data_IF_029611275251
#
_entry.id   IF_029611275251
#
_cell.length_a   1.000
_cell.length_b   1.000
_cell.length_c   1.000
_cell.angle_alpha   90.00
_cell.angle_beta   90.00
_cell.angle_gamma   90.00
#
_symmetry.space_group_name_H-M   'P 1'
#
loop_
_entity.id
_entity.type
_entity.pdbx_description
1 polymer ?
#
# COMPACT_ATOMS: atom_id res chain seq x y z
N UNK A 1 -15.42 -12.60 -17.00
CA UNK A 1 -15.03 -11.39 -17.65
C UNK A 1 -14.99 -11.78 -19.34
N UNK A 2 -15.36 -11.49 -19.94
CA UNK A 2 -14.81 -12.08 -21.55
C UNK A 2 -13.54 -11.04 -21.77
N UNK A 3 -13.23 -12.08 -23.06
CA UNK A 3 -11.34 -11.61 -23.08
C UNK A 3 -11.62 -10.24 -24.17
N UNK A 4 -12.91 -10.05 -24.84
CA UNK A 4 -12.56 -8.64 -25.76
C UNK A 4 -13.28 -7.33 -24.77
N UNK A 5 -13.47 -7.64 -23.32
CA UNK A 5 -13.82 -6.57 -22.48
C UNK A 5 -12.46 -6.35 -21.72
N UNK A 6 -11.66 -7.51 -21.34
CA UNK A 6 -10.36 -7.55 -21.05
C UNK A 6 -9.17 -6.42 -21.46
N UNK A 7 -9.46 -7.06 -23.08
CA UNK A 7 -8.52 -6.55 -24.25
C UNK A 7 -8.82 -4.90 -23.97
N UNK A 8 -10.03 -4.45 -24.28
CA UNK A 8 -10.21 -3.35 -24.61
C UNK A 8 -9.75 -2.02 -23.20
N UNK A 9 -9.89 -2.98 -22.07
CA UNK A 9 -9.84 -2.02 -20.53
C UNK A 9 -8.26 -2.00 -20.46
N UNK A 10 -7.11 -2.93 -21.19
CA UNK A 10 -5.86 -3.36 -21.12
C UNK A 10 -5.50 -1.68 -22.07
N UNK A 11 -6.16 -2.23 -23.34
CA UNK A 11 -5.56 -1.05 -24.89
C UNK A 11 -5.71 0.24 -23.94
N UNK A 12 -6.67 0.64 -23.51
CA UNK A 12 -7.05 2.11 -22.89
C UNK A 12 -6.04 2.69 -21.77
N UNK A 13 -5.50 1.83 -20.83
CA UNK A 13 -4.94 2.19 -19.47
C UNK A 13 -3.29 1.87 -19.99
N UNK A 14 -2.56 1.13 -21.00
CA UNK A 14 -1.62 0.31 -21.24
C UNK A 14 -0.75 1.08 -22.12
N UNK A 15 0.24 2.06 -21.79
CA UNK A 15 0.57 2.56 -23.36
C UNK A 15 0.86 1.99 -24.32
N UNK A 16 1.91 1.00 -24.17
CA UNK A 16 1.94 0.04 -25.01
C UNK A 16 1.28 -1.27 -25.04
N UNK A 17 0.38 -1.74 -25.18
CA UNK A 17 -0.46 -2.46 -25.42
C UNK A 17 0.38 -3.77 -26.22
N UNK A 18 0.31 -5.33 -25.77
CA UNK A 18 1.23 -6.08 -26.47
C UNK A 18 0.04 -7.20 -26.57
N UNK A 19 -0.48 -7.65 -27.89
CA UNK A 19 -1.10 -8.58 -28.00
C UNK A 19 -1.28 -10.50 -26.91
N UNK A 20 0.41 -10.53 -27.19
CA UNK A 20 0.93 -11.58 -26.57
C UNK A 20 0.49 -11.40 -25.23
N UNK A 21 0.99 -10.55 -24.82
CA UNK A 21 1.15 -10.03 -22.89
C UNK A 21 -0.12 -9.92 -22.47
N UNK A 22 -0.86 -9.11 -23.47
CA UNK A 22 -2.64 -9.49 -22.68
C UNK A 22 -3.29 -10.45 -22.50
N UNK A 23 -3.03 -11.51 -24.17
CA UNK A 23 -3.36 -12.64 -23.66
C UNK A 23 -2.97 -13.61 -22.70
N UNK A 24 -1.50 -13.22 -22.17
CA UNK A 24 -0.99 -14.53 -20.78
C UNK A 24 -1.56 -13.94 -19.63
N UNK A 25 -1.69 -12.43 -19.52
CA UNK A 25 -2.20 -11.95 -18.15
C UNK A 25 -3.65 -12.52 -18.44
N UNK A 26 -4.88 -12.39 -19.63
CA UNK A 26 -5.88 -12.48 -19.04
C UNK A 26 -5.74 -14.29 -18.89
N UNK A 27 -5.33 -15.41 -19.74
CA UNK A 27 -5.08 -16.72 -19.19
C UNK A 27 -4.90 -16.66 -17.28
N UNK A 28 -3.84 -16.18 -17.13
CA UNK A 28 -3.69 -16.05 -15.63
C UNK A 28 -4.85 -15.84 -14.81
N UNK A 29 -5.12 -14.79 -15.38
CA UNK A 29 -6.59 -14.62 -14.57
C UNK A 29 -7.45 -15.11 -14.29
N UNK A 30 -8.01 -16.27 -15.16
CA UNK A 30 -8.38 -16.93 -15.68
C UNK A 30 -8.08 -18.54 -14.63
N UNK A 31 -6.93 -19.05 -15.12
CA UNK A 31 -6.27 -20.31 -14.95
C UNK A 31 -5.92 -20.25 -13.07
N UNK A 32 -4.93 -18.71 -13.12
CA UNK A 32 -4.82 -18.77 -11.51
C UNK A 32 -5.29 -18.05 -10.67
N UNK A 33 -5.84 -17.62 -10.89
CA UNK A 33 -7.07 -16.31 -10.34
C UNK A 33 -8.38 -16.70 -9.95
N UNK A 34 -9.01 -18.00 -10.18
CA UNK A 34 -10.20 -18.65 -10.35
C UNK A 34 -11.27 -18.42 -11.49
N UNK A 35 -11.13 -17.99 -12.53
CA UNK A 35 -11.87 -17.31 -13.23
C UNK A 35 -12.07 -15.56 -12.76
N UNK A 36 -10.93 -14.65 -11.95
CA UNK A 36 -11.10 -13.49 -11.99
C UNK A 36 -10.52 -12.70 -12.50
N UNK A 37 -9.56 -12.59 -14.12
CA UNK A 37 -9.33 -11.46 -14.87
C UNK A 37 -9.74 -10.37 -14.46
N UNK A 38 -10.53 -9.92 -13.68
CA UNK A 38 -11.05 -8.27 -13.20
C UNK A 38 -10.15 -7.86 -12.08
N UNK A 39 -9.24 -9.11 -11.55
CA UNK A 39 -8.63 -8.23 -10.16
C UNK A 39 -7.30 -8.26 -10.52
N UNK A 40 -6.97 -8.43 -11.69
CA UNK A 40 -5.77 -7.54 -12.64
C UNK A 40 -6.23 -6.10 -13.04
N UNK A 41 -7.22 -5.92 -13.06
CA UNK A 41 -7.44 -4.78 -13.93
C UNK A 41 -7.69 -3.71 -12.83
N UNK A 42 -7.95 -4.08 -11.43
CA UNK A 42 -8.22 -3.82 -10.29
C UNK A 42 -6.74 -2.83 -10.03
N UNK A 43 -6.00 -3.22 -10.08
CA UNK A 43 -4.74 -3.60 -9.77
C UNK A 43 -3.97 -2.70 -10.69
N UNK A 44 -4.11 -2.82 -12.05
CA UNK A 44 -3.73 -2.16 -13.07
C UNK A 44 -4.02 -0.68 -12.92
N UNK A 45 -5.55 -0.61 -12.64
CA UNK A 45 -6.21 0.93 -12.66
C UNK A 45 -5.45 1.33 -11.31
N UNK A 46 -5.25 0.73 -10.19
CA UNK A 46 -4.50 1.52 -9.30
C UNK A 46 -3.27 1.71 -9.57
N UNK A 47 -2.27 1.40 -10.28
CA UNK A 47 -1.10 1.41 -10.56
C UNK A 47 -1.26 2.64 -11.71
N UNK A 48 -1.78 2.87 -12.22
CA UNK A 48 -1.85 3.83 -13.59
C UNK A 48 -2.59 5.52 -12.59
N UNK A 49 -3.08 5.32 -11.26
CA UNK A 49 -3.54 6.38 -11.07
C UNK A 49 -2.58 6.99 -9.91
N UNK A 50 -1.51 6.27 -9.60
CA UNK A 50 -0.54 6.27 -8.15
C UNK A 50 0.53 5.78 -9.02
N UNK A 51 1.42 5.58 -9.56
CA UNK A 51 2.32 5.42 -10.41
C UNK A 51 3.08 5.85 -11.46
N UNK A 52 4.11 6.49 -11.86
CA UNK A 52 4.64 6.43 -13.44
C UNK A 52 4.07 5.71 -14.59
N UNK A 53 3.74 6.59 -15.95
CA UNK A 53 3.23 5.56 -16.99
C UNK A 53 4.33 4.97 -17.31
N UNK A 54 5.75 5.03 -17.11
CA UNK A 54 6.99 4.24 -17.39
C UNK A 54 6.66 2.84 -16.18
N UNK A 55 6.34 3.09 -15.41
CA UNK A 55 6.08 1.73 -14.42
C UNK A 55 5.17 0.83 -14.36
N UNK A 56 3.94 1.55 -14.88
CA UNK A 56 2.74 0.76 -15.41
C UNK A 56 3.20 -0.03 -16.51
N UNK A 57 3.69 0.64 -17.54
CA UNK A 57 3.98 -0.26 -19.11
C UNK A 57 5.33 -1.35 -18.00
N UNK A 58 6.63 -0.79 -17.42
CA UNK A 58 7.50 -2.41 -16.65
C UNK A 58 6.81 -3.14 -16.01
N UNK A 59 5.32 -2.75 -15.46
CA UNK A 59 4.56 -3.98 -14.26
C UNK A 59 3.87 -4.86 -15.48
N UNK A 60 3.30 -4.31 -16.59
CA UNK A 60 2.45 -5.19 -17.46
C UNK A 60 3.26 -5.88 -18.12
N UNK A 61 4.61 -5.41 -18.16
CA UNK A 61 5.76 -6.65 -19.24
C UNK A 61 6.38 -7.60 -18.20
N UNK A 62 6.09 -7.45 -17.14
CA UNK A 62 6.62 -8.39 -15.65
C UNK A 62 6.35 -9.70 -16.35
N UNK A 63 5.28 -10.41 -16.95
CA UNK A 63 4.70 -11.60 -17.57
C UNK A 63 5.39 -12.60 -18.64
N UNK A 64 6.03 -11.38 -19.35
CA UNK A 64 6.92 -11.72 -20.63
C UNK A 64 8.19 -12.28 -20.28
N UNK A 65 8.45 -12.39 -18.99
CA UNK A 65 10.06 -12.96 -18.60
C UNK A 65 9.44 -14.28 -17.67
N UNK A 66 8.28 -14.76 -18.01
CA UNK A 66 7.75 -16.10 -17.43
C UNK A 66 6.85 -16.29 -16.15
N UNK A 67 6.95 -15.29 -15.34
CA UNK A 67 6.52 -15.38 -14.04
C UNK A 67 4.66 -15.28 -13.88
N UNK A 68 4.11 -15.96 -13.47
CA UNK A 68 2.63 -16.03 -13.16
C UNK A 68 2.98 -14.51 -12.16
N UNK A 69 2.09 -13.31 -11.97
CA UNK A 69 2.01 -12.27 -11.27
C UNK A 69 0.73 -12.42 -10.34
N UNK A 70 0.60 -11.90 -9.43
CA UNK A 70 -0.76 -12.04 -8.61
C UNK A 70 -1.00 -10.15 -8.79
N UNK A 71 -2.24 -9.98 -8.30
CA UNK A 71 -2.70 -8.52 -7.93
C UNK A 71 -1.98 -8.08 -7.25
N UNK A 72 -1.14 -8.70 -5.73
CA UNK A 72 -0.67 -7.78 -5.11
C UNK A 72 1.05 -7.47 -5.39
N UNK A 73 1.77 -8.93 -5.92
CA UNK A 73 2.82 -8.87 -6.41
C UNK A 73 2.62 -7.93 -7.92
N UNK A 74 1.61 -7.40 -8.37
CA UNK A 74 2.19 -6.09 -9.52
C UNK A 74 2.25 -4.84 -8.67
N UNK A 75 1.23 -4.64 -7.54
CA UNK A 75 1.74 -3.60 -6.68
C UNK A 75 2.87 -3.26 -6.44
N UNK A 76 2.88 -4.37 -5.67
CA UNK A 76 5.07 -4.39 -5.24
C UNK A 76 5.44 -3.71 -5.70
N UNK A 77 5.78 -4.62 -7.54
CA UNK A 77 6.61 -4.74 -8.36
C UNK A 77 6.70 -2.88 -8.76
N UNK A 78 5.38 -2.72 -8.39
CA UNK A 78 5.34 -1.04 -9.16
C UNK A 78 6.49 -0.54 -7.83
N UNK A 79 6.16 -0.61 -6.86
CA UNK A 79 7.14 0.03 -5.80
C UNK A 79 8.08 0.04 -6.12
N UNK A 80 9.31 -0.95 -6.63
CA UNK A 80 10.13 -1.64 -7.13
C UNK A 80 11.01 -0.54 -8.03
N UNK A 81 9.80 -1.08 -9.15
CA UNK A 81 10.78 -0.12 -10.61
C UNK A 81 9.96 1.34 -10.44
N UNK A 82 9.46 1.96 -9.14
CA UNK A 82 9.34 3.32 -9.27
C UNK A 82 10.59 3.83 -8.39
N UNK A 83 11.19 3.17 -7.78
CA UNK A 83 13.13 3.66 -7.33
C UNK A 83 14.07 2.77 -8.52
N UNK A 84 13.36 2.43 -9.48
CA UNK A 84 14.65 2.25 -10.75
C UNK A 84 14.69 0.90 -11.04
N UNK A 85 14.20 -0.32 -10.26
CA UNK A 85 14.64 -1.63 -10.98
C UNK A 85 13.73 -1.89 -12.12
N UNK A 86 13.79 -2.93 -12.36
CA UNK A 86 13.49 -3.10 -13.97
C UNK A 86 12.64 -4.58 -13.97
N UNK A 87 11.78 -4.45 -15.08
CA UNK A 87 11.26 -5.73 -15.29
C UNK A 87 11.33 -7.01 -15.21
N UNK A 88 12.33 -7.31 -15.60
CA UNK A 88 13.38 -9.06 -15.34
C UNK A 88 13.37 -8.92 -14.03
N UNK A 89 13.79 -8.36 -13.16
CA UNK A 89 14.39 -8.35 -11.84
C UNK A 89 13.15 -8.52 -10.98
N UNK A 90 12.17 -7.70 -11.08
CA UNK A 90 10.63 -8.29 -10.85
C UNK A 90 9.81 -9.49 -11.48
N UNK A 91 10.01 -10.14 -12.39
CA UNK A 91 9.84 -10.81 -12.61
C UNK A 91 10.55 -12.16 -11.88
N UNK A 92 11.33 -12.52 -11.84
CA UNK A 92 12.72 -13.04 -10.65
C UNK A 92 11.88 -13.42 -9.22
N UNK A 93 11.68 -12.15 -8.59
CA UNK A 93 11.52 -11.95 -7.20
C UNK A 93 10.07 -12.37 -7.14
N UNK A 94 8.66 -11.91 -8.30
CA UNK A 94 7.92 -12.81 -8.19
C UNK A 94 7.64 -14.19 -8.01
N UNK A 95 8.71 -15.01 -9.05
CA UNK A 95 8.95 -16.38 -9.08
C UNK A 95 9.63 -16.86 -7.98
N UNK A 96 10.30 -16.09 -7.40
CA UNK A 96 10.55 -16.41 -5.96
C UNK A 96 9.51 -16.19 -4.46
N UNK A 97 8.48 -15.87 -4.92
CA UNK A 97 7.86 -15.25 -3.79
C UNK A 97 7.66 -14.50 -2.84
N UNK A 98 9.00 -13.54 -3.31
CA UNK A 98 9.45 -12.24 -2.96
C UNK A 98 8.45 -10.97 -2.69
N UNK A 99 7.85 -11.05 -3.79
CA UNK A 99 6.68 -9.77 -3.78
C UNK A 99 4.92 -10.29 -2.95
N UNK A 100 5.03 -11.94 -2.14
CA UNK A 100 4.13 -12.02 -1.90
C UNK A 100 3.34 -10.99 -0.57
N UNK A 101 2.06 -11.26 -0.20
CA UNK A 101 1.53 -10.86 0.74
C UNK A 101 1.91 -9.17 1.02
N UNK A 102 1.76 -8.38 0.07
CA UNK A 102 1.97 -6.96 0.02
C UNK A 102 0.67 -5.88 0.01
N UNK A 103 0.43 -5.73 -1.10
CA UNK A 103 -1.27 -4.92 -1.14
C UNK A 103 -1.73 -5.45 -2.20
N UNK A 104 -3.55 -5.66 -2.67
CA UNK A 104 -3.78 -5.87 -3.47
C UNK A 104 -5.42 -5.29 -3.16
N UNK A 105 -5.49 -3.98 -3.92
CA UNK A 105 -6.69 -3.10 -4.10
C UNK A 105 -7.81 -3.99 -4.57
N UNK A 106 -9.35 -3.73 -4.60
CA UNK A 106 -9.93 -4.47 -3.81
C UNK A 106 -11.29 -3.64 -5.16
N UNK A 107 -11.09 -2.82 -5.55
CA UNK A 107 -12.19 -2.11 -6.09
C UNK A 107 -11.50 -0.91 -7.27
N UNK A 108 -12.00 -0.68 -8.31
CA UNK A 108 -12.12 0.25 -9.14
C UNK A 108 -12.03 1.61 -8.22
N UNK A 109 -10.95 2.54 -8.24
CA UNK A 109 -11.32 3.48 -7.49
C UNK A 109 -10.86 3.96 -5.82
N UNK A 110 -10.27 2.65 -5.54
CA UNK A 110 -9.52 3.03 -4.42
C UNK A 110 -8.46 3.51 -3.94
N UNK A 111 -8.60 4.55 -3.18
CA UNK A 111 -7.30 5.13 -2.53
C UNK A 111 -6.50 4.31 -2.12
N UNK A 112 -5.20 5.16 -2.50
CA UNK A 112 -4.07 4.06 -1.96
C UNK A 112 -3.82 3.91 -0.63
N UNK A 113 -3.73 3.32 0.23
CA UNK A 113 -3.68 3.04 1.95
C UNK A 113 -2.38 3.24 1.96
N UNK A 114 -1.41 2.90 1.38
CA UNK A 114 0.46 2.54 1.50
C UNK A 114 0.78 3.78 2.65
N UNK A 115 1.00 3.51 4.20
CA UNK A 115 1.93 4.48 4.21
C UNK A 115 3.48 4.35 4.93
N UNK A 116 4.30 4.98 5.59
CA UNK A 116 5.46 4.67 5.77
C UNK A 116 5.11 4.91 7.35
N UNK A 117 5.51 4.12 8.22
CA UNK A 117 5.36 4.03 10.08
C UNK A 117 6.36 3.97 10.72
N UNK A 118 6.99 5.11 11.27
CA UNK A 118 8.05 5.35 12.51
C UNK A 118 7.82 5.14 13.96
N UNK A 119 8.28 3.93 14.51
CA UNK A 119 8.38 4.16 15.69
C UNK A 119 9.38 4.77 16.40
N UNK A 120 9.47 5.35 17.24
CA UNK A 120 10.29 5.73 18.58
C UNK A 120 9.86 5.60 19.94
N UNK A 121 10.99 4.45 20.40
CA UNK A 121 11.09 4.15 21.85
C UNK A 121 12.41 3.86 22.19
N UNK A 122 12.36 4.34 23.40
CA UNK A 122 13.87 4.82 24.23
C UNK A 122 14.88 5.38 22.88
N UNK A 123 14.32 6.00 22.90
CA UNK A 123 15.36 7.04 21.53
C UNK A 123 15.71 6.41 20.48
N UNK A 124 15.13 5.13 19.89
CA UNK A 124 15.36 4.69 18.99
C UNK A 124 14.37 4.32 18.11
N UNK A 125 14.91 4.60 16.83
CA UNK A 125 13.81 4.85 15.56
C UNK A 125 13.77 3.88 14.78
N UNK A 126 13.12 2.77 14.67
CA UNK A 126 12.22 1.88 13.64
C UNK A 126 11.46 2.01 12.82
N UNK A 127 11.49 1.67 11.34
CA UNK A 127 11.00 2.18 10.52
C UNK A 127 9.78 0.48 9.56
N UNK A 128 8.65 0.82 8.91
CA UNK A 128 7.50 -0.12 8.95
C UNK A 128 6.88 0.87 7.95
N UNK A 129 6.25 -0.01 7.21
CA UNK A 129 5.14 0.46 6.26
C UNK A 129 3.85 -0.19 6.99
N UNK A 130 2.72 0.43 6.72
CA UNK A 130 1.26 -0.26 6.38
C UNK A 130 0.40 -0.43 4.75
N UNK A 131 -0.34 -0.96 4.94
CA UNK A 131 -1.42 -1.06 3.71
C UNK A 131 -2.53 -0.93 4.44
N UNK A 132 -2.48 -0.71 5.41
CA UNK A 132 -4.22 0.02 5.87
C UNK A 132 -4.13 1.52 6.56
N UNK A 133 -3.37 2.33 6.01
CA UNK A 133 -3.46 4.10 6.48
C UNK A 133 -5.55 3.76 6.13
N UNK A 134 -5.51 5.18 6.71
CA UNK A 134 -7.24 5.45 6.28
C UNK A 134 -8.18 4.24 7.08
N UNK A 135 -7.39 3.09 7.95
CA UNK A 135 -8.30 2.29 8.66
C UNK A 135 -8.31 2.60 10.08
N UNK A 136 -7.65 3.28 10.50
CA UNK A 136 -7.13 3.28 11.83
C UNK A 136 -6.89 4.73 12.33
N UNK A 137 -7.08 5.37 13.45
CA UNK A 137 -6.52 6.50 14.03
C UNK A 137 -5.05 6.37 14.84
N UNK A 138 -3.94 6.64 14.09
CA UNK A 138 -2.51 6.40 15.19
C UNK A 138 -2.90 7.00 16.47
N UNK A 139 -3.32 7.81 16.83
CA UNK A 139 -3.46 8.30 18.16
C UNK A 139 -4.28 6.93 19.16
N UNK A 140 -4.82 6.10 18.57
CA UNK A 140 -6.20 5.49 19.15
C UNK A 140 -5.72 3.84 19.10
N UNK A 141 -4.97 3.58 18.67
CA UNK A 141 -4.17 2.52 18.04
C UNK A 141 -2.38 2.60 19.16
N UNK A 142 -1.90 3.82 19.02
CA UNK A 142 -0.27 4.03 19.90
C UNK A 142 -1.47 3.50 21.57
N UNK A 143 -2.15 4.36 22.03
CA UNK A 143 -2.96 4.35 23.59
C UNK A 143 -2.90 2.78 23.46
N UNK A 144 -3.56 2.01 22.89
CA UNK A 144 -3.78 0.93 22.94
C UNK A 144 -2.09 -0.29 22.67
N UNK A 145 -1.59 0.18 21.83
CA UNK A 145 -0.34 -0.54 22.09
C UNK A 145 0.31 -0.38 23.66
N UNK A 146 0.32 1.18 23.75
CA UNK A 146 0.92 1.50 25.56
C UNK A 146 0.11 0.47 26.76
N UNK A 147 -1.40 0.59 26.37
CA UNK A 147 -2.15 -0.23 27.28
C UNK A 147 -1.47 -1.62 27.10
N UNK A 148 -1.32 -2.82 26.34
CA UNK A 148 -1.20 -3.70 25.88
C UNK A 148 -0.22 -4.32 26.46
N UNK A 149 1.31 -3.34 26.10
CA UNK A 149 2.41 -3.69 26.26
C UNK A 149 3.00 -3.66 27.47
N UNK A 150 2.44 -2.47 28.64
CA UNK A 150 1.93 -2.68 29.85
C UNK A 150 1.21 -3.87 30.52
N UNK A 151 0.44 -4.19 30.18
CA UNK A 151 -0.15 -5.19 30.77
C UNK A 151 0.53 -6.58 30.45
N UNK A 152 1.12 -6.92 29.10
CA UNK A 152 1.76 -8.70 28.86
C UNK A 152 3.42 -8.10 29.53
N UNK A 153 4.13 -7.14 30.02
CA UNK A 153 5.42 -6.52 29.88
C UNK A 153 6.39 -6.55 28.92
N UNK A 154 5.87 -6.35 27.66
CA UNK A 154 6.44 -6.44 26.32
C UNK A 154 6.49 -4.59 25.95
N UNK A 155 7.28 -4.70 24.97
CA UNK A 155 7.69 -3.25 24.24
C UNK A 155 6.71 -2.64 23.68
N UNK A 156 6.17 -1.48 23.20
CA UNK A 156 5.06 -0.71 22.85
C UNK A 156 5.35 -0.80 21.13
N UNK A 157 6.63 -1.27 20.40
CA UNK A 157 6.83 -1.66 19.34
C UNK A 157 6.39 -3.38 19.31
N UNK A 158 7.11 -4.10 20.03
CA UNK A 158 6.27 -5.16 19.73
C UNK A 158 4.47 -5.40 19.53
N UNK A 159 3.71 -4.78 20.81
CA UNK A 159 2.66 -4.12 21.09
C UNK A 159 2.21 -3.63 19.79
N UNK A 160 2.73 -2.65 18.64
CA UNK A 160 2.08 -2.24 17.52
C UNK A 160 2.19 -3.31 16.50
N UNK A 161 3.37 -4.07 16.79
CA UNK A 161 3.51 -5.33 15.32
C UNK A 161 2.28 -6.00 15.55
N UNK A 162 1.19 -6.30 17.23
CA UNK A 162 0.35 -7.36 17.02
C UNK A 162 -0.64 -6.90 17.18
N UNK A 163 -1.07 -5.60 16.90
CA UNK A 163 -2.11 -4.82 16.80
C UNK A 163 -2.83 -4.83 15.34
N UNK A 164 -4.84 -5.00 15.07
CA UNK A 164 -5.44 -4.52 14.02
C UNK A 164 -5.75 -3.30 13.93
N UNK A 165 -6.34 -3.07 12.63
CA UNK A 165 -6.65 -1.48 12.76
C UNK A 165 -7.74 -1.01 13.34
N UNK A 166 -9.07 -2.41 13.78
CA UNK A 166 -9.84 -2.01 14.38
C UNK A 166 -9.69 -2.47 16.37
N UNK A 167 -8.16 -2.10 16.57
CA UNK A 167 -7.48 -2.30 18.28
C UNK A 167 -7.62 -3.65 18.82
N UNK A 168 -8.19 -4.49 17.82
CA UNK A 168 -7.76 -6.28 18.78
C UNK A 168 -6.16 -6.25 18.52
N UNK A 169 -5.86 -7.21 19.65
CA UNK A 169 -4.63 -7.58 20.06
C UNK A 169 -4.31 -9.34 19.32
N UNK A 170 -3.75 -9.46 18.37
CA UNK A 170 -3.11 -10.90 17.74
C UNK A 170 -1.93 -11.16 18.28
N UNK A 171 -1.85 -12.71 19.21
CA UNK A 171 -0.96 -12.88 19.42
C UNK A 171 -0.31 -14.35 18.72
N UNK A 172 -0.76 -14.03 17.55
CA UNK A 172 -0.94 -15.80 16.48
C UNK A 172 0.01 -15.14 15.11
N UNK A 173 -0.25 -16.00 14.16
CA UNK A 173 0.30 -16.16 12.92
C UNK A 173 -0.76 -14.76 11.88
N UNK A 174 -1.59 -14.18 12.05
CA UNK A 174 -2.91 -13.56 11.61
C UNK A 174 -2.38 -12.15 11.87
N UNK A 175 -0.95 -12.14 11.24
CA UNK A 175 0.00 -10.83 11.13
C UNK A 175 -0.25 -9.84 9.83
N UNK A 176 -1.07 -10.55 8.97
CA UNK A 176 -1.76 -9.85 7.70
C UNK A 176 -2.27 -8.63 7.68
N UNK A 177 -3.04 -8.99 9.25
CA UNK A 177 -4.09 -7.65 9.14
C UNK A 177 -3.84 -6.92 10.78
N UNK A 178 -2.04 -6.62 11.01
CA UNK A 178 -1.82 -5.98 11.85
C UNK A 178 -1.46 -4.37 11.39
N UNK A 179 -1.52 -3.74 11.99
CA UNK A 179 -1.32 -2.01 10.99
C UNK A 179 0.10 -2.03 10.97
N UNK A 180 1.18 -2.45 12.03
CA UNK A 180 2.24 -2.65 10.72
C UNK A 180 2.59 -3.83 10.26
N UNK A 181 2.86 -3.91 8.96
CA UNK A 181 3.42 -4.88 8.27
C UNK A 181 4.85 -5.35 8.99
N UNK A 182 4.68 -6.84 8.87
CA UNK A 182 6.09 -7.43 9.46
C UNK A 182 7.46 -6.61 8.70
N UNK A 183 8.21 -7.17 9.10
CA UNK A 183 9.45 -6.25 9.23
C UNK A 183 9.87 -6.89 7.49
N UNK A 184 9.59 -6.09 6.66
CA UNK A 184 10.18 -6.26 5.07
C UNK A 184 11.02 -4.84 4.52
N UNK A 185 12.23 -4.88 5.05
CA UNK A 185 13.15 -3.92 5.21
C UNK A 185 13.22 -3.52 3.71
N UNK A 186 13.37 -4.14 2.54
CA UNK A 186 13.32 -3.63 1.11
C UNK A 186 12.17 -2.89 0.79
N UNK A 187 10.99 -3.54 0.84
CA UNK A 187 9.98 -2.93 0.89
C UNK A 187 9.55 -1.62 1.48
N UNK A 188 9.82 -1.41 2.62
CA UNK A 188 10.01 -0.44 3.76
C UNK A 188 11.09 0.28 3.11
N UNK A 189 12.32 0.33 2.77
CA UNK A 189 13.04 1.64 2.24
C UNK A 189 12.56 1.61 0.88
N UNK A 190 12.48 0.79 -0.47
CA UNK A 190 11.22 1.24 -1.27
C UNK A 190 10.45 2.48 -1.22
N UNK A 191 9.42 2.43 -0.26
CA UNK A 191 8.12 2.96 0.16
C UNK A 191 8.74 4.82 0.82
N UNK A 192 9.77 4.22 1.58
CA UNK A 192 10.41 5.84 1.98
C UNK A 192 10.91 6.32 0.89
N UNK A 193 11.70 5.63 0.16
CA UNK A 193 12.55 6.36 -1.16
C UNK A 193 11.68 6.85 -1.72
N UNK A 194 10.44 6.72 -2.27
CA UNK A 194 9.48 6.98 -3.83
C UNK A 194 8.58 7.90 -2.73
N UNK A 195 8.89 7.89 -1.03
CA UNK A 195 7.81 9.16 -0.50
C UNK A 195 8.04 10.55 -1.36
N UNK A 196 7.15 11.40 -1.77
CA UNK A 196 6.97 12.70 -1.77
C UNK A 196 7.24 12.42 -3.57
N UNK A 197 7.41 11.70 -4.00
CA UNK A 197 7.97 11.28 -5.38
C UNK A 197 6.92 10.65 -6.46
N UNK A 198 6.09 9.76 -5.49
CA UNK A 198 5.18 9.08 -6.32
C UNK A 198 3.77 8.98 -5.41
N UNK A 199 2.49 9.44 -5.80
CA UNK A 199 1.37 9.40 -4.94
C UNK A 199 1.02 8.19 -4.66
N UNK A 200 1.50 6.88 -4.47
CA UNK A 200 1.35 5.95 -3.94
C UNK A 200 1.62 6.12 -2.67
N UNK A 201 2.43 6.60 -1.77
CA UNK A 201 2.89 6.84 -0.46
C UNK A 201 1.82 7.59 0.37
N UNK A 202 0.48 7.34 0.93
CA UNK A 202 -0.36 8.37 1.07
C UNK A 202 0.42 9.47 2.72
N UNK A 203 1.25 8.68 3.57
CA UNK A 203 1.85 9.22 4.04
C UNK A 203 2.69 9.39 5.15
N UNK A 204 3.39 9.59 6.19
CA UNK A 204 4.66 9.12 7.00
C UNK A 204 3.83 9.18 8.58
N UNK A 205 3.78 8.49 8.99
CA UNK A 205 2.91 8.08 10.29
C UNK A 205 4.23 7.80 11.76
N UNK A 206 4.41 8.89 12.52
CA UNK A 206 5.37 8.76 13.75
C UNK A 206 4.61 8.29 14.76
N UNK A 207 4.49 7.09 15.54
CA UNK A 207 4.24 6.43 16.83
C UNK A 207 5.77 7.25 17.68
N UNK A 208 5.16 7.90 18.37
CA UNK A 208 6.16 8.31 19.44
C UNK A 208 5.60 7.99 20.66
N UNK A 209 6.55 6.73 21.10
CA UNK A 209 6.24 6.15 22.26
C UNK A 209 6.52 6.76 23.56
N UNK A 210 7.78 7.24 23.53
CA UNK A 210 7.79 7.67 24.43
C UNK A 210 7.49 9.20 25.11
N UNK A 211 7.13 9.92 24.25
CA UNK A 211 6.32 11.20 24.35
C UNK A 211 5.09 10.19 24.51
N UNK A 212 4.10 9.25 23.86
CA UNK A 212 2.35 8.95 23.84
C UNK A 212 2.39 9.76 22.66
N UNK A 213 2.81 10.34 21.90
CA UNK A 213 2.19 10.94 20.76
C UNK A 213 2.30 10.80 19.44
N UNK A 214 1.66 10.90 18.65
CA UNK A 214 1.42 10.43 17.26
C UNK A 214 1.32 11.60 15.97
N UNK A 215 2.58 11.73 15.00
CA UNK A 215 2.61 12.85 13.64
C UNK A 215 2.31 12.16 12.88
N UNK A 216 1.54 12.85 12.04
CA UNK A 216 1.09 12.31 10.75
C UNK A 216 1.14 13.66 9.52
N UNK A 217 2.65 12.85 8.34
CA UNK A 217 2.68 14.07 7.65
C UNK A 217 2.50 12.83 6.38
N UNK A 218 1.43 13.96 5.31
CA UNK A 218 0.70 13.87 4.50
C UNK A 218 1.71 13.96 2.70
N UNK A 219 1.27 12.88 2.29
CA UNK A 219 1.90 13.48 0.71
C UNK A 219 1.23 14.00 -0.33
N UNK A 220 1.71 15.43 -0.79
CA UNK A 220 0.97 16.02 -1.20
C UNK A 220 0.75 15.71 -2.68
N UNK A 221 1.33 14.68 -3.24
CA UNK A 221 1.13 13.97 -4.59
C UNK A 221 -0.24 13.43 -4.21
N UNK A 222 -0.15 12.70 -3.58
CA UNK A 222 -1.31 11.59 -2.77
C UNK A 222 -2.67 12.23 -2.67
N UNK A 223 -2.16 13.82 -2.08
CA UNK A 223 -3.69 14.80 -1.74
C UNK A 223 -3.80 15.31 -2.78
N UNK A 224 -3.23 15.33 -3.99
CA UNK A 224 -3.85 15.97 -5.17
C UNK A 224 -4.51 14.77 -6.18
N UNK A 225 -3.67 13.54 -5.70
CA UNK A 225 -4.65 12.55 -6.28
C UNK A 225 -6.04 11.75 -5.87
N UNK A 226 -5.95 11.94 -4.84
CA UNK A 226 -7.25 12.15 -4.02
C UNK A 226 -8.20 12.88 -4.21
N UNK A 227 -7.89 14.29 -4.34
CA UNK A 227 -8.90 15.07 -4.84
C UNK A 227 -9.34 15.25 -6.56
N UNK A 228 -8.58 14.65 -6.94
CA UNK A 228 -8.51 14.67 -8.30
C UNK A 228 -9.33 13.68 -9.24
N UNK A 229 -9.49 12.54 -8.04
CA UNK A 229 -9.98 11.01 -8.43
C UNK A 229 -11.27 10.83 -7.70
N UNK A 230 -12.02 12.04 -6.35
CA UNK A 230 -12.58 11.51 -5.52
C UNK A 230 -13.34 13.13 -4.97
N UNK A 231 -14.32 12.93 -5.08
CA UNK A 231 -15.63 14.08 -4.53
C UNK A 231 -15.03 14.67 -2.87
N UNK A 232 -15.24 15.80 -3.02
CA UNK A 232 -14.98 16.48 -1.51
C UNK A 232 -15.94 15.65 -0.71
N UNK A 233 -15.68 15.34 0.38
CA UNK A 233 -16.62 15.37 1.60
C UNK A 233 -15.76 15.75 2.74
N UNK A 234 -15.81 17.08 3.08
CA UNK A 234 -15.22 17.60 3.86
C UNK A 234 -15.94 16.73 5.79
N UNK A 235 -14.62 16.38 5.86
CA UNK A 235 -14.82 15.56 7.18
C UNK A 235 -13.45 16.21 8.13
N UNK A 236 -12.95 17.39 8.12
CA UNK A 236 -11.78 18.00 8.69
C UNK A 236 -13.13 19.43 9.28
N UNK A 237 -14.18 19.48 10.58
CA UNK A 237 -14.37 20.82 10.95
C UNK A 237 -13.16 21.26 11.43
N UNK A 238 -12.88 22.21 10.18
CA UNK A 238 -12.14 23.48 11.10
C UNK A 238 -12.84 24.20 12.40
N UNK A 239 -11.73 23.58 13.60
CA UNK A 239 -11.89 24.22 14.21
C UNK A 239 -11.24 25.98 14.10
N UNK A 240 -12.70 26.51 13.99
CA UNK A 240 -12.04 28.14 13.91
C UNK A 240 -12.86 28.55 15.21
N UNK A 241 -11.80 30.01 15.95
CA UNK A 241 -11.16 30.42 16.92
C UNK A 241 -12.30 30.79 18.10
N UNK A 242 -12.68 30.70 19.28
CA UNK A 242 -13.40 31.62 20.31
C UNK A 242 -12.81 33.04 19.92
N UNK A 243 -13.59 33.82 19.69
CA UNK A 243 -13.43 35.45 19.69
C UNK A 243 -14.03 35.37 20.82
N UNK A 244 -13.83 36.14 21.85
CA UNK A 244 -14.63 36.99 22.76
C UNK A 244 -14.88 38.43 22.67
N UNK A 245 -16.02 38.37 22.61
CA UNK A 245 -16.39 39.92 22.80
C UNK A 245 -17.35 40.13 24.65
N UNK A 246 -16.75 41.34 24.85
CA UNK A 246 -17.13 41.55 26.19
C UNK A 246 -18.57 41.86 26.17
#
# INVERSE_FOLDING_TARGET
MKYEEFDQQIREMIPQPSAAITDALYRMGVEALEDRPQDLLIAFEFISRYFSVDVLQGVYEIIQHGSAVLPNELVAAAVFLQTGDTSEHMAQMAKNGELMCFYSPREKGEISPLAICSVLEAGKKVNYFTTKFGKFTPKDILARAKRFAKQQGVSVTGALECISPEGEVSTGLYAARNVLARQWTKMTTALDTIFGTCPAVAARVTFDADRGHTAVEYNPLWQKAHMAHGQIAHREKQSKPFCRER
#
